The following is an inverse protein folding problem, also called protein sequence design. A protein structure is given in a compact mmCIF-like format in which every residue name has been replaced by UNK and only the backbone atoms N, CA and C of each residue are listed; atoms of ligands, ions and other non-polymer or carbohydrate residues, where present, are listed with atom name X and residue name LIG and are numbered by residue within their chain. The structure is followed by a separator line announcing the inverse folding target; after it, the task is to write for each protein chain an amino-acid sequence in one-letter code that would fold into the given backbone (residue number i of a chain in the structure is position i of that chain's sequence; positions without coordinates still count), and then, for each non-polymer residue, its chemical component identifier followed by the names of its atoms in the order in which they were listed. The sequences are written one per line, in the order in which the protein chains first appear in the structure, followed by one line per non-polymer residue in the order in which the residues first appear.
data_IF_649693432429
#
_entry.id   IF_649693432429
#
_cell.length_a   1.000
_cell.length_b   1.000
_cell.length_c   1.000
_cell.angle_alpha   90.00
_cell.angle_beta   90.00
_cell.angle_gamma   90.00
#
_symmetry.space_group_name_H-M   'P 1'
#
loop_
_entity.id
_entity.type
_entity.pdbx_description
1 polymer ?
#
# COMPACT_ATOMS: atom_id res chain seq x y z
N UNK A 1 41.15 -6.91 -11.86
CA UNK A 1 41.55 -4.78 -12.01
C UNK A 1 40.77 -5.15 -10.49
N UNK A 2 41.20 -3.89 -9.72
CA UNK A 2 40.01 -3.86 -8.08
C UNK A 2 39.07 -2.73 -8.93
N UNK A 3 38.16 -3.27 -8.63
CA UNK A 3 36.69 -2.78 -9.26
C UNK A 3 36.74 -1.32 -8.56
N UNK A 4 37.42 -0.54 -8.71
CA UNK A 4 37.02 1.16 -8.41
C UNK A 4 35.50 1.54 -8.29
N UNK A 5 35.04 1.50 -7.40
CA UNK A 5 33.71 1.72 -6.42
C UNK A 5 34.02 2.86 -6.92
N UNK A 6 32.92 2.58 -8.60
CA UNK A 6 32.69 3.90 -9.31
C UNK A 6 31.91 5.28 -7.91
N UNK A 7 32.61 6.18 -7.71
CA UNK A 7 31.67 6.74 -6.71
C UNK A 7 30.39 7.16 -7.35
N UNK A 8 29.30 6.80 -6.66
CA UNK A 8 28.22 7.38 -6.91
C UNK A 8 27.44 8.43 -6.28
N UNK A 9 27.01 9.70 -6.80
CA UNK A 9 26.33 10.64 -6.20
C UNK A 9 25.46 10.12 -5.20
N UNK A 10 25.28 10.77 -4.23
CA UNK A 10 24.06 10.62 -2.90
C UNK A 10 22.50 10.13 -3.55
N UNK A 11 22.67 11.43 -4.87
CA UNK A 11 21.19 11.78 -5.54
C UNK A 11 21.53 11.10 -7.52
N UNK A 12 21.77 10.16 -7.18
CA UNK A 12 22.32 9.73 -8.28
C UNK A 12 21.04 9.78 -9.91
N UNK A 13 21.61 10.38 -10.76
CA UNK A 13 20.24 10.19 -12.18
C UNK A 13 19.47 8.63 -12.23
N UNK A 14 20.66 7.64 -12.08
CA UNK A 14 19.36 6.27 -12.44
C UNK A 14 18.91 5.95 -10.86
N UNK A 15 18.78 6.83 -10.23
CA UNK A 15 17.37 6.67 -9.12
C UNK A 15 16.87 8.32 -8.48
N UNK A 16 16.79 8.75 -9.51
CA UNK A 16 16.38 10.03 -9.91
C UNK A 16 14.73 9.59 -9.32
N UNK A 17 13.76 9.01 -9.92
CA UNK A 17 12.62 8.55 -9.88
C UNK A 17 12.35 8.52 -8.16
N UNK A 18 13.43 7.94 -7.75
CA UNK A 18 13.22 6.96 -6.02
C UNK A 18 13.11 8.32 -5.28
N UNK A 19 14.27 9.42 -5.33
CA UNK A 19 14.81 10.18 -4.18
C UNK A 19 14.02 11.40 -4.88
N UNK A 20 13.30 11.33 -5.48
CA UNK A 20 12.51 12.73 -6.02
C UNK A 20 11.34 12.26 -5.40
N UNK A 21 10.56 11.44 -5.31
CA UNK A 21 9.00 11.25 -4.73
C UNK A 21 9.54 10.65 -3.16
N UNK A 22 10.44 10.09 -2.75
CA UNK A 22 11.08 9.29 -1.40
C UNK A 22 11.52 9.83 -0.90
N UNK A 23 11.43 11.44 -0.53
CA UNK A 23 13.12 11.91 -0.15
C UNK A 23 14.07 11.93 0.96
N UNK A 24 13.27 11.24 1.62
CA UNK A 24 13.73 9.91 2.86
C UNK A 24 14.83 9.28 2.64
N UNK A 25 14.48 8.59 1.18
CA UNK A 25 15.01 6.67 0.69
C UNK A 25 16.82 7.34 0.39
N UNK A 26 16.85 8.66 0.42
CA UNK A 26 18.28 9.09 -0.33
C UNK A 26 19.44 8.54 0.89
N UNK A 27 19.17 9.06 2.10
CA UNK A 27 20.01 8.88 3.37
C UNK A 27 19.46 7.68 4.23
N UNK A 28 18.48 7.32 3.92
CA UNK A 28 17.73 5.58 4.74
C UNK A 28 18.59 4.90 3.55
N UNK A 29 19.00 4.92 2.78
CA UNK A 29 19.77 4.14 1.95
C UNK A 29 21.13 3.89 2.39
N UNK A 30 22.14 4.60 3.00
CA UNK A 30 23.43 4.44 3.59
C UNK A 30 23.46 3.67 4.43
N UNK A 31 22.38 3.12 5.13
CA UNK A 31 22.58 2.46 6.34
C UNK A 31 22.81 0.81 5.74
N UNK A 32 22.32 0.74 4.21
CA UNK A 32 22.03 -0.69 3.96
C UNK A 32 23.42 -0.76 2.36
N UNK A 33 24.03 -2.02 2.54
CA UNK A 33 25.09 -2.39 1.58
C UNK A 33 24.79 -2.28 0.38
N UNK A 34 25.53 -2.36 -0.65
CA UNK A 34 25.29 -1.92 -1.97
C UNK A 34 25.67 -3.56 -2.49
N UNK A 35 24.44 -4.47 -2.79
CA UNK A 35 25.13 -5.30 -3.03
C UNK A 35 24.54 -5.72 -4.44
N UNK A 36 25.77 -5.65 -5.08
CA UNK A 36 25.28 -5.53 -6.51
C UNK A 36 24.44 -6.87 -7.10
N UNK A 37 23.76 -7.17 -8.07
CA UNK A 37 23.09 -8.50 -8.90
C UNK A 37 23.75 -9.06 -9.63
N UNK A 38 23.66 -10.15 -10.32
CA UNK A 38 24.06 -10.62 -11.99
C UNK A 38 23.31 -9.82 -12.69
N UNK A 39 22.46 -9.66 -12.49
CA UNK A 39 21.65 -8.94 -14.17
C UNK A 39 22.01 -7.45 -14.05
N UNK A 40 22.62 -6.63 -12.81
CA UNK A 40 23.61 -5.03 -12.96
C UNK A 40 25.12 -5.58 -13.56
N UNK A 41 25.51 -6.74 -13.41
CA UNK A 41 26.99 -7.15 -13.91
C UNK A 41 26.64 -7.55 -15.47
N UNK A 42 25.75 -7.98 -15.93
CA UNK A 42 25.59 -8.74 -16.80
C UNK A 42 25.38 -7.33 -17.77
N UNK A 43 24.28 -6.45 -17.02
CA UNK A 43 24.25 -4.85 -17.55
C UNK A 43 25.08 -4.38 -17.84
N UNK A 44 26.06 -4.28 -16.79
CA UNK A 44 27.51 -3.61 -16.92
C UNK A 44 28.19 -3.91 -18.19
N UNK A 45 28.48 -5.16 -18.09
CA UNK A 45 28.97 -5.90 -19.70
C UNK A 45 28.61 -5.46 -21.22
N UNK A 46 27.07 -5.64 -20.84
CA UNK A 46 26.32 -4.69 -22.18
C UNK A 46 26.52 -3.83 -22.21
N UNK A 47 26.95 -3.02 -21.85
CA UNK A 47 27.33 -1.28 -21.68
C UNK A 47 28.43 -0.91 -22.35
N UNK A 48 29.73 -1.79 -21.51
CA UNK A 48 30.79 -1.75 -22.04
C UNK A 48 31.08 -1.82 -23.59
N UNK A 49 29.91 -3.46 -24.09
CA UNK A 49 30.49 -3.66 -25.57
C UNK A 49 29.67 -2.56 -26.43
N UNK A 50 28.06 -2.03 -25.82
CA UNK A 50 27.95 -1.04 -26.63
C UNK A 50 28.68 0.01 -26.71
N UNK A 51 29.32 0.85 -25.87
CA UNK A 51 30.25 1.64 -25.79
C UNK A 51 31.53 1.32 -26.67
N UNK A 52 31.96 0.34 -27.08
CA UNK A 52 32.87 0.34 -27.45
C UNK A 52 32.97 0.05 -28.99
N UNK A 53 31.13 -0.15 -29.19
CA UNK A 53 30.85 -0.21 -30.82
C UNK A 53 30.49 0.54 -31.38
N UNK A 54 29.66 1.84 -30.29
CA UNK A 54 29.78 3.40 -30.64
C UNK A 54 31.09 4.06 -30.71
N UNK A 55 31.43 3.52 -30.14
CA UNK A 55 32.71 5.08 -30.00
C UNK A 55 33.69 4.55 -31.51
N UNK A 56 33.90 3.30 -31.90
CA UNK A 56 34.10 2.60 -33.17
C UNK A 56 33.68 3.49 -34.54
N UNK A 57 32.37 3.40 -34.01
CA UNK A 57 31.73 4.00 -35.28
C UNK A 57 31.57 5.75 -35.61
N UNK A 58 32.17 6.40 -33.99
CA UNK A 58 31.82 7.99 -34.61
C UNK A 58 33.16 8.35 -34.49
N UNK A 59 34.04 7.42 -33.86
CA UNK A 59 35.74 7.60 -33.73
C UNK A 59 36.45 6.90 -33.94
N UNK A 60 36.84 5.95 -35.62
CA UNK A 60 37.48 5.17 -36.47
C UNK A 60 38.72 5.22 -35.88
N UNK A 61 39.24 6.94 -35.89
CA UNK A 61 40.26 7.18 -35.47
C UNK A 61 41.20 6.81 -34.67
N UNK A 62 39.97 6.93 -33.46
CA UNK A 62 40.55 6.37 -32.13
C UNK A 62 40.58 5.33 -31.51
N UNK A 63 39.25 4.41 -31.79
CA UNK A 63 38.88 3.13 -31.78
C UNK A 63 39.07 2.22 -32.94
N UNK A 64 40.39 1.60 -33.94
CA UNK A 64 40.18 0.72 -35.12
C UNK A 64 39.42 -0.38 -34.52
N UNK A 65 39.05 -1.06 -35.45
CA UNK A 65 38.42 -2.26 -35.62
C UNK A 65 39.26 -3.33 -34.98
N UNK A 66 40.52 -2.93 -34.98
CA UNK A 66 42.05 -4.41 -34.20
C UNK A 66 41.09 -4.12 -32.64
N UNK A 67 41.40 -2.51 -32.35
CA UNK A 67 40.47 -2.01 -31.20
C UNK A 67 39.89 -2.86 -30.09
N UNK A 68 38.69 -2.85 -30.76
CA UNK A 68 37.78 -2.96 -30.62
C UNK A 68 37.70 -4.73 -30.59
N UNK A 69 38.13 -5.30 -31.55
CA UNK A 69 37.81 -6.80 -31.21
C UNK A 69 38.70 -7.18 -30.25
N UNK A 70 39.87 -6.85 -30.22
CA UNK A 70 40.48 -7.10 -28.86
C UNK A 70 40.06 -7.07 -27.35
N UNK A 71 39.23 -5.45 -27.30
CA UNK A 71 38.05 -5.50 -26.42
C UNK A 71 36.86 -6.10 -25.95
N UNK A 72 36.52 -6.13 -26.85
CA UNK A 72 35.29 -7.78 -27.08
C UNK A 72 35.73 -8.90 -26.90
N UNK A 73 37.29 -9.21 -27.49
CA UNK A 73 37.50 -10.53 -26.86
C UNK A 73 38.04 -10.62 -25.12
N UNK A 74 38.28 -9.53 -24.41
CA UNK A 74 38.13 -9.49 -23.10
C UNK A 74 36.68 -9.84 -22.42
N UNK A 75 35.65 -8.55 -23.04
CA UNK A 75 34.59 -9.10 -22.20
C UNK A 75 34.18 -10.45 -22.29
N UNK A 76 34.36 -10.95 -23.59
CA UNK A 76 33.84 -12.37 -23.71
C UNK A 76 34.45 -13.29 -22.62
N UNK A 77 35.31 -13.51 -22.02
CA UNK A 77 36.21 -14.06 -20.75
C UNK A 77 34.98 -13.91 -19.47
N UNK A 78 34.86 -12.68 -19.23
CA UNK A 78 33.88 -12.34 -18.12
C UNK A 78 32.69 -13.21 -17.60
N UNK A 79 32.26 -13.36 -16.92
CA UNK A 79 31.86 -14.62 -16.28
C UNK A 79 30.29 -14.62 -16.38
N UNK A 80 29.76 -13.27 -16.35
CA UNK A 80 28.63 -12.80 -16.78
C UNK A 80 27.85 -12.34 -18.47
N UNK A 81 29.10 -13.36 -19.49
CA UNK A 81 29.17 -12.53 -20.84
C UNK A 81 27.79 -13.80 -21.24
N UNK A 82 26.81 -13.03 -22.17
CA UNK A 82 25.89 -13.74 -23.46
C UNK A 82 26.24 -13.52 -24.24
N UNK A 83 26.32 -14.44 -25.72
CA UNK A 83 26.34 -14.09 -26.93
C UNK A 83 25.58 -13.30 -27.62
N UNK A 84 24.01 -13.27 -26.83
CA UNK A 84 23.08 -12.63 -26.97
C UNK A 84 23.33 -11.13 -27.00
N UNK A 85 24.30 -10.56 -26.05
CA UNK A 85 24.38 -8.99 -26.15
C UNK A 85 25.31 -8.57 -27.22
N UNK A 86 25.72 -9.16 -27.90
CA UNK A 86 26.13 -8.81 -29.66
C UNK A 86 25.20 -8.49 -30.35
N UNK A 87 23.80 -9.05 -30.06
CA UNK A 87 22.79 -8.96 -30.95
C UNK A 87 21.62 -7.60 -30.70
N UNK A 88 21.94 -7.90 -29.36
CA UNK A 88 21.14 -6.48 -28.49
C UNK A 88 21.86 -4.88 -28.56
N UNK A 89 23.52 -4.84 -28.63
CA UNK A 89 24.25 -3.73 -28.52
C UNK A 89 24.38 -3.33 -29.86
N UNK A 90 24.39 -4.08 -30.96
CA UNK A 90 23.98 -3.87 -32.51
C UNK A 90 22.86 -3.66 -33.12
N UNK A 91 21.45 -3.90 -32.83
CA UNK A 91 20.24 -3.06 -32.45
C UNK A 91 20.34 -1.39 -31.65
N UNK A 92 21.04 -1.46 -30.77
CA UNK A 92 21.24 0.01 -30.13
C UNK A 92 22.03 0.99 -30.69
N UNK A 93 23.30 0.14 -31.48
CA UNK A 93 24.06 1.01 -32.48
C UNK A 93 23.28 1.40 -33.62
N UNK A 94 22.88 0.64 -34.31
CA UNK A 94 21.41 0.89 -35.39
C UNK A 94 20.77 2.15 -35.15
N UNK A 95 20.03 1.70 -33.93
CA UNK A 95 18.94 2.93 -33.54
C UNK A 95 20.06 4.49 -33.87
N UNK A 96 21.65 4.43 -33.25
CA UNK A 96 22.07 5.83 -32.96
C UNK A 96 22.50 5.83 -34.16
N UNK A 97 22.86 4.97 -35.34
CA UNK A 97 23.10 5.42 -36.84
C UNK A 97 21.75 6.06 -37.35
N UNK A 98 20.59 5.76 -37.05
CA UNK A 98 19.60 6.55 -37.96
C UNK A 98 19.31 7.35 -37.02
N UNK A 99 19.18 7.56 -35.96
CA UNK A 99 19.09 9.51 -34.98
C UNK A 99 20.32 9.74 -35.71
N UNK A 100 21.34 9.52 -35.92
CA UNK A 100 22.76 10.44 -36.18
C UNK A 100 22.36 11.18 -38.09
N UNK A 101 21.23 9.61 -38.79
CA UNK A 101 20.99 10.57 -40.29
C UNK A 101 20.02 11.17 -40.19
N UNK A 102 19.29 11.54 -39.13
CA UNK A 102 17.72 12.48 -39.19
C UNK A 102 18.19 13.59 -38.72
N UNK A 103 19.62 14.04 -38.66
CA UNK A 103 20.30 15.68 -38.56
C UNK A 103 20.53 15.94 -39.79
N UNK A 104 20.59 17.22 -40.55
CA UNK A 104 20.37 18.01 -41.81
C UNK A 104 21.95 17.49 -42.07
N UNK A 105 22.51 17.68 -41.28
CA UNK A 105 24.27 17.80 -40.81
C UNK A 105 24.88 16.54 -40.07
N UNK A 106 25.94 16.04 -40.41
CA UNK A 106 26.61 15.77 -39.56
C UNK A 106 26.61 15.76 -38.22
N UNK A 107 26.01 15.73 -37.25
CA UNK A 107 26.34 15.61 -35.54
C UNK A 107 27.56 15.89 -35.08
N UNK A 108 27.24 16.32 -34.11
CA UNK A 108 28.59 16.28 -32.81
C UNK A 108 27.90 14.98 -31.96
N UNK A 109 28.93 13.73 -31.77
CA UNK A 109 28.51 13.15 -31.23
C UNK A 109 28.95 12.59 -30.15
N UNK A 110 28.82 12.69 -28.69
CA UNK A 110 29.56 12.30 -27.17
C UNK A 110 29.14 11.04 -26.92
N UNK A 111 30.17 10.50 -26.70
CA UNK A 111 30.15 9.04 -26.36
C UNK A 111 30.45 8.22 -24.70
N UNK A 112 29.50 8.02 -23.78
CA UNK A 112 29.95 7.66 -22.28
C UNK A 112 30.59 8.68 -21.58
N UNK A 113 29.70 10.10 -21.89
CA UNK A 113 30.26 11.52 -21.84
C UNK A 113 29.76 11.81 -20.02
N UNK A 114 30.18 11.97 -19.44
CA UNK A 114 30.04 12.54 -17.99
C UNK A 114 29.34 13.53 -18.38
N UNK A 115 28.22 14.00 -17.47
CA UNK A 115 27.38 15.50 -17.82
C UNK A 115 27.33 15.53 -15.97
N UNK A 116 27.38 16.67 -15.76
CA UNK A 116 27.13 17.42 -14.63
C UNK A 116 25.93 18.30 -14.48
N UNK A 117 24.95 18.10 -13.67
CA UNK A 117 23.44 18.73 -13.41
C UNK A 117 24.24 19.06 -12.43
N UNK A 118 25.13 19.40 -11.44
CA UNK A 118 24.96 20.40 -10.10
C UNK A 118 24.50 21.32 -9.98
N UNK A 119 24.31 22.27 -10.70
CA UNK A 119 23.32 23.65 -10.65
C UNK A 119 21.74 22.87 -10.18
N UNK A 120 21.19 21.73 -10.03
CA UNK A 120 20.29 21.74 -9.90
C UNK A 120 20.52 20.31 -8.58
N UNK A 121 21.30 19.59 -8.76
CA UNK A 121 21.32 18.02 -7.67
C UNK A 121 22.60 18.78 -7.08
N UNK A 122 22.65 18.35 -5.49
CA UNK A 122 24.04 18.65 -5.02
C UNK A 122 24.81 17.37 -5.46
N UNK A 123 26.08 17.71 -6.01
CA UNK A 123 27.39 16.85 -5.89
C UNK A 123 26.77 15.58 -7.41
N UNK A 124 25.39 16.58 -8.17
CA UNK A 124 24.85 15.91 -9.55
C UNK A 124 26.01 15.97 -10.19
N UNK A 125 26.44 14.63 -10.85
CA UNK A 125 26.58 14.10 -12.04
C UNK A 125 26.59 12.57 -12.63
N UNK A 126 26.67 12.57 -13.97
CA UNK A 126 26.16 11.03 -14.41
C UNK A 126 26.84 10.54 -15.87
N UNK A 127 26.92 9.66 -15.97
CA UNK A 127 27.46 9.56 -17.51
C UNK A 127 26.54 9.04 -18.71
N UNK A 128 26.06 9.63 -19.93
CA UNK A 128 25.17 9.33 -20.41
C UNK A 128 25.83 8.84 -21.91
N UNK A 129 24.52 7.94 -22.37
CA UNK A 129 25.68 6.55 -23.35
C UNK A 129 26.42 7.27 -24.27
N UNK A 130 25.37 7.83 -24.86
CA UNK A 130 25.11 8.67 -26.31
C UNK A 130 24.58 10.16 -26.70
N UNK A 131 25.50 11.28 -26.79
CA UNK A 131 24.47 12.07 -27.11
C UNK A 131 24.92 12.73 -28.36
N UNK A 132 23.90 13.28 -29.17
CA UNK A 132 23.63 14.04 -30.30
C UNK A 132 23.65 15.53 -30.09
N UNK A 133 24.41 16.30 -31.22
CA UNK A 133 24.48 17.92 -31.22
C UNK A 133 23.89 18.32 -32.58
N UNK A 134 23.38 18.66 -33.03
CA UNK A 134 23.34 19.26 -34.43
C UNK A 134 21.91 19.96 -34.77
N UNK A 135 22.25 21.37 -35.67
CA UNK A 135 21.10 21.98 -35.59
C UNK A 135 20.47 22.78 -34.18
N UNK A 136 19.60 22.96 -33.91
CA UNK A 136 18.85 23.37 -32.90
C UNK A 136 18.48 22.05 -31.83
N UNK A 137 18.77 21.14 -32.08
CA UNK A 137 18.43 19.50 -31.33
C UNK A 137 20.16 19.03 -30.38
N UNK A 138 19.67 18.69 -29.27
CA UNK A 138 20.06 17.96 -28.10
C UNK A 138 19.57 16.81 -28.26
N UNK A 139 20.19 15.48 -28.56
CA UNK A 139 19.68 14.04 -28.58
C UNK A 139 20.42 13.29 -27.26
N UNK A 140 19.53 12.92 -26.33
CA UNK A 140 20.69 11.85 -25.44
C UNK A 140 19.82 10.49 -25.47
N UNK A 141 20.50 9.83 -25.87
CA UNK A 141 20.45 8.40 -26.21
C UNK A 141 20.77 7.47 -24.78
N UNK A 142 19.97 6.48 -24.17
CA UNK A 142 20.39 6.01 -23.18
C UNK A 142 19.89 4.37 -23.15
N UNK A 143 20.98 3.79 -23.18
CA UNK A 143 20.72 2.30 -23.15
C UNK A 143 20.63 1.34 -22.21
N UNK A 144 19.13 0.19 -21.96
CA UNK A 144 18.77 0.14 -20.69
C UNK A 144 18.93 -1.40 -21.15
N UNK A 145 19.61 -2.46 -20.58
CA UNK A 145 20.06 -3.79 -20.95
C UNK A 145 18.98 -4.60 -20.04
N UNK A 146 18.09 -4.13 -19.24
CA UNK A 146 17.48 -4.97 -18.42
C UNK A 146 16.02 -5.67 -18.82
N UNK A 147 15.90 -6.80 -18.59
CA UNK A 147 14.48 -7.58 -18.96
C UNK A 147 13.37 -7.97 -18.69
N UNK A 148 13.30 -6.94 -17.67
CA UNK A 148 12.32 -7.38 -16.46
C UNK A 148 10.87 -6.29 -16.60
N UNK A 149 11.44 -5.06 -16.70
CA UNK A 149 10.58 -3.66 -16.50
C UNK A 149 10.65 -3.14 -18.03
N UNK A 150 9.71 -2.32 -19.05
CA UNK A 150 9.81 -1.51 -20.02
C UNK A 150 10.78 -0.37 -19.49
N UNK A 151 11.30 0.83 -19.84
CA UNK A 151 11.72 1.93 -19.52
C UNK A 151 10.84 2.91 -20.60
N UNK A 152 10.32 3.85 -20.12
CA UNK A 152 9.73 4.95 -20.66
C UNK A 152 11.04 6.53 -20.56
N UNK A 153 11.23 6.86 -22.01
CA UNK A 153 11.31 8.12 -21.93
C UNK A 153 11.10 9.31 -21.40
N UNK A 154 9.52 9.15 -21.56
CA UNK A 154 8.22 10.16 -21.48
C UNK A 154 8.57 10.73 -20.28
N UNK A 155 9.20 12.03 -19.76
CA UNK A 155 9.36 12.35 -18.36
C UNK A 155 10.06 11.94 -17.25
N UNK A 156 11.13 11.51 -18.14
CA UNK A 156 12.24 10.57 -17.32
C UNK A 156 13.03 10.91 -16.70
N UNK A 157 13.13 11.22 -15.69
CA UNK A 157 14.03 12.10 -14.49
C UNK A 157 15.39 11.77 -14.53
N UNK A 158 15.89 10.60 -14.95
CA UNK A 158 17.34 10.05 -15.53
C UNK A 158 18.11 10.74 -16.98
N UNK A 159 17.07 11.08 -17.64
CA UNK A 159 17.19 11.46 -19.32
C UNK A 159 17.04 12.75 -19.12
N UNK A 160 16.22 13.17 -18.27
CA UNK A 160 16.20 14.85 -17.96
C UNK A 160 17.62 15.31 -17.27
N UNK A 161 17.64 14.27 -16.59
CA UNK A 161 18.80 15.52 -15.72
C UNK A 161 20.45 15.00 -16.83
N UNK A 162 20.66 14.03 -17.51
CA UNK A 162 21.61 14.32 -18.78
C UNK A 162 21.55 15.06 -19.74
N UNK A 163 20.06 15.29 -20.24
CA UNK A 163 19.93 16.73 -20.75
C UNK A 163 20.34 18.07 -20.21
N UNK A 164 19.97 18.06 -18.78
CA UNK A 164 20.15 19.10 -18.11
C UNK A 164 21.67 19.20 -18.11
N UNK A 165 22.40 18.17 -17.63
CA UNK A 165 23.77 18.29 -18.10
C UNK A 165 24.98 18.74 -18.66
N UNK A 166 24.16 17.92 -20.58
CA UNK A 166 24.60 18.32 -21.32
C UNK A 166 24.45 19.31 -22.21
N UNK A 167 23.08 19.85 -22.01
CA UNK A 167 22.59 21.11 -22.11
C UNK A 167 23.36 22.54 -21.57
N UNK A 168 23.70 22.34 -20.13
CA UNK A 168 24.70 23.28 -19.41
C UNK A 168 26.24 23.09 -19.88
N UNK A 169 26.36 22.22 -21.01
CA UNK A 169 27.84 21.67 -21.42
C UNK A 169 28.24 22.51 -22.95
N UNK A 170 26.80 22.70 -23.40
CA UNK A 170 26.72 22.68 -24.60
C UNK A 170 26.45 23.91 -25.21
N UNK A 171 25.72 24.68 -24.49
CA UNK A 171 24.68 25.90 -24.88
C UNK A 171 25.45 27.20 -25.21
N UNK A 172 26.37 27.34 -24.93
CA UNK A 172 27.58 28.74 -24.73
C UNK A 172 27.63 28.25 -27.17
N UNK A 173 27.77 27.50 -26.96
CA UNK A 173 28.51 26.70 -28.56
C UNK A 173 27.12 26.66 -29.23
N UNK A 174 26.18 26.22 -28.93
CA UNK A 174 25.09 25.66 -29.66
C UNK A 174 23.59 26.37 -29.25
N UNK A 175 23.24 26.58 -30.22
CA UNK A 175 21.60 27.53 -30.13
C UNK A 175 20.51 26.16 -29.90
N UNK A 176 20.57 25.40 -28.92
CA UNK A 176 19.76 24.73 -28.66
C UNK A 176 18.39 25.06 -28.65
N UNK A 177 16.93 24.52 -29.02
CA UNK A 177 15.80 24.57 -28.55
C UNK A 177 14.77 23.81 -28.45
N UNK A 178 15.65 22.55 -28.54
CA UNK A 178 14.66 21.32 -28.18
C UNK A 178 15.34 20.51 -27.40
N UNK A 179 15.18 19.51 -27.31
CA UNK A 179 15.96 18.34 -26.30
C UNK A 179 14.98 16.95 -26.81
N UNK A 180 16.10 15.54 -27.41
CA UNK A 180 15.33 14.78 -27.87
C UNK A 180 15.67 13.70 -26.92
N UNK A 181 14.97 12.56 -25.71
CA UNK A 181 15.04 11.91 -25.29
C UNK A 181 14.85 10.58 -25.79
N UNK A 182 15.78 9.35 -25.95
CA UNK A 182 15.64 8.24 -26.27
C UNK A 182 16.18 6.67 -25.39
N UNK A 183 14.98 6.22 -25.09
CA UNK A 183 16.01 4.95 -24.21
C UNK A 183 15.58 3.66 -25.37
N UNK A 184 16.64 3.05 -25.42
CA UNK A 184 16.72 1.70 -26.46
C UNK A 184 16.67 0.53 -25.12
N UNK A 185 16.01 -0.50 -25.52
CA UNK A 185 15.82 -1.09 -24.24
C UNK A 185 15.44 -2.77 -25.43
N UNK A 186 16.35 -3.37 -26.12
CA UNK A 186 16.49 -4.55 -27.34
C UNK A 186 15.82 -5.73 -26.75
N UNK A 187 16.37 -6.58 -25.66
CA UNK A 187 15.99 -7.40 -25.04
C UNK A 187 14.05 -7.36 -24.81
N UNK A 188 13.76 -6.23 -24.72
CA UNK A 188 12.15 -5.91 -24.89
C UNK A 188 11.57 -5.30 -26.01
N UNK A 189 12.39 -5.40 -27.16
CA UNK A 189 12.08 -4.69 -28.27
C UNK A 189 11.51 -3.07 -28.28
N UNK A 190 11.51 -2.99 -27.00
CA UNK A 190 11.01 -1.33 -26.59
C UNK A 190 11.86 -0.44 -26.53
N UNK A 191 11.37 0.33 -28.07
CA UNK A 191 12.30 1.98 -27.61
C UNK A 191 11.32 2.88 -27.65
N UNK A 192 11.48 3.81 -26.44
CA UNK A 192 10.43 4.99 -26.17
C UNK A 192 11.23 6.59 -26.22
N UNK A 193 10.34 7.30 -26.88
CA UNK A 193 11.32 8.50 -27.50
C UNK A 193 10.28 9.60 -26.88
N UNK A 194 11.13 10.60 -26.13
CA UNK A 194 10.15 11.93 -25.88
C UNK A 194 11.14 13.10 -25.95
N UNK A 195 10.58 13.96 -26.45
CA UNK A 195 11.03 15.57 -26.95
C UNK A 195 10.14 16.56 -25.99
N UNK A 196 11.15 17.35 -25.75
CA UNK A 196 10.44 18.94 -25.17
C UNK A 196 11.53 20.45 -25.33
N UNK A 197 10.56 20.94 -25.08
CA UNK A 197 11.55 22.52 -25.74
C UNK A 197 12.83 22.93 -24.41
N UNK A 198 13.59 23.58 -24.40
CA UNK A 198 14.35 24.28 -23.46
C UNK A 198 13.55 24.86 -22.25
N UNK A 199 12.48 25.55 -21.97
CA UNK A 199 11.66 25.77 -21.04
C UNK A 199 11.57 25.00 -19.93
N UNK A 200 10.85 23.73 -20.83
CA UNK A 200 10.45 23.06 -19.87
C UNK A 200 11.19 22.31 -19.79
N UNK A 201 12.44 21.63 -19.98
CA UNK A 201 13.53 21.34 -19.52
C UNK A 201 14.19 21.77 -18.36
N UNK A 202 14.14 23.18 -18.52
CA UNK A 202 14.52 23.92 -17.12
C UNK A 202 13.79 23.73 -16.54
N UNK A 203 11.89 23.85 -16.33
CA UNK A 203 11.01 23.89 -15.66
C UNK A 203 11.31 22.78 -14.90
N UNK A 204 11.46 21.34 -15.33
CA UNK A 204 11.85 20.05 -14.48
C UNK A 204 12.87 20.46 -13.63
N UNK A 205 14.55 21.14 -14.44
CA UNK A 205 15.35 21.48 -13.51
C UNK A 205 14.92 21.94 -11.83
N UNK A 206 14.26 22.83 -12.10
CA UNK A 206 13.45 23.44 -11.14
C UNK A 206 12.61 22.85 -10.13
N UNK A 207 12.32 21.80 -10.88
CA UNK A 207 11.13 21.04 -9.61
C UNK A 207 12.41 19.87 -9.29
N UNK A 208 13.22 19.22 -9.77
CA UNK A 208 14.40 18.34 -9.48
C UNK A 208 14.94 19.08 -8.01
N UNK A 209 15.31 20.16 -8.35
CA UNK A 209 16.27 20.97 -7.55
C UNK A 209 15.14 21.09 -6.21
N UNK A 210 14.07 21.18 -5.94
CA UNK A 210 13.95 21.68 -4.85
C UNK A 210 13.61 20.11 -4.43
N UNK A 211 13.24 19.30 -4.78
CA UNK A 211 13.03 17.63 -4.45
C UNK A 211 14.67 17.10 -3.92
N UNK A 212 15.70 17.62 -4.49
CA UNK A 212 17.01 17.32 -4.41
C UNK A 212 17.47 17.73 -3.17
N UNK A 213 17.36 19.15 -2.77
CA UNK A 213 17.33 19.95 -1.62
C UNK A 213 16.97 19.37 -0.10
N UNK A 214 15.67 19.04 -0.03
CA UNK A 214 15.08 18.02 0.61
C UNK A 214 15.76 16.55 0.80
N UNK A 215 15.62 15.95 0.02
CA UNK A 215 16.66 14.67 -0.36
C UNK A 215 18.09 14.56 -0.28
N UNK A 216 19.08 15.06 -0.42
CA UNK A 216 20.04 15.27 0.36
C UNK A 216 20.27 15.54 1.85
N UNK A 217 19.39 16.11 2.14
CA UNK A 217 19.28 16.11 3.89
C UNK A 217 18.82 14.90 4.47
N UNK A 218 18.20 14.06 3.89
CA UNK A 218 17.11 12.71 4.28
C UNK A 218 15.65 13.03 4.79
N UNK A 219 15.57 14.80 4.46
CA UNK A 219 14.13 15.12 5.32
C UNK A 219 13.04 14.92 4.14
N UNK A 220 11.76 14.95 4.35
CA UNK A 220 10.55 15.10 3.97
C UNK A 220 9.69 13.67 4.20
N UNK A 221 9.04 13.20 3.14
CA UNK A 221 8.16 12.50 3.15
C UNK A 221 8.44 10.81 2.69
N UNK A 222 8.08 9.70 3.39
CA UNK A 222 8.48 8.51 2.41
C UNK A 222 7.30 8.22 1.61
N UNK A 223 7.29 7.90 0.66
CA UNK A 223 6.06 8.04 -0.39
C UNK A 223 6.60 6.25 -0.91
N UNK A 224 5.91 5.71 0.06
CA UNK A 224 6.12 4.15 -0.33
C UNK A 224 5.23 3.60 -1.41
N UNK A 225 5.95 3.39 -2.74
CA UNK A 225 5.18 2.56 -4.05
C UNK A 225 5.73 1.59 -4.36
N UNK A 226 5.24 1.15 -5.62
CA UNK A 226 6.16 -0.18 -6.25
C UNK A 226 7.12 0.47 -6.87
N UNK A 227 6.99 1.98 -7.66
CA UNK A 227 7.97 2.08 -8.18
C UNK A 227 8.90 2.41 -7.50
N UNK A 228 8.92 2.85 -6.56
CA UNK A 228 9.80 3.90 -5.18
C UNK A 228 10.87 2.89 -4.82
N UNK A 229 9.86 1.55 -4.17
CA UNK A 229 10.18 0.22 -3.25
C UNK A 229 11.20 -0.32 -4.10
N UNK A 230 10.95 -0.75 -5.57
CA UNK A 230 11.44 -1.95 -6.34
C UNK A 230 12.93 -1.74 -5.88
N UNK A 231 13.26 -1.05 -6.02
CA UNK A 231 15.29 -0.93 -5.89
C UNK A 231 15.56 -0.43 -5.23
N UNK A 232 14.91 -0.08 -4.32
CA UNK A 232 15.13 0.70 -2.79
C UNK A 232 16.09 -0.42 -1.70
N UNK A 233 16.83 -0.09 -1.34
CA UNK A 233 17.83 -1.03 -0.46
C UNK A 233 17.22 -1.42 0.74
N UNK A 234 16.37 -0.19 1.15
CA UNK A 234 15.77 -0.48 2.17
C UNK A 234 14.26 -1.44 2.68
N UNK A 235 14.00 -1.65 1.42
CA UNK A 235 12.57 -2.18 0.94
C UNK A 235 12.27 -3.22 1.73
N UNK A 236 13.33 -3.91 2.21
CA UNK A 236 12.63 -5.34 3.37
C UNK A 236 12.45 -4.73 4.70
N UNK A 237 13.20 -3.54 4.96
CA UNK A 237 13.34 -3.32 6.55
C UNK A 237 12.23 -1.65 6.77
N UNK A 238 11.88 -0.50 5.60
CA UNK A 238 11.25 0.09 5.90
C UNK A 238 9.96 0.33 6.74
N UNK A 239 10.15 0.88 7.41
CA UNK A 239 8.77 0.93 8.24
C UNK A 239 7.35 1.32 7.19
N UNK A 240 7.78 2.91 7.11
CA UNK A 240 6.65 3.18 5.95
C UNK A 240 5.99 2.19 4.69
N UNK A 241 6.83 1.58 4.04
CA UNK A 241 6.84 0.64 3.21
C UNK A 241 6.05 -0.46 4.09
N UNK A 242 6.27 -0.99 4.60
CA UNK A 242 5.25 -1.94 6.37
C UNK A 242 4.23 -1.75 6.43
N UNK A 243 3.99 -0.10 6.55
CA UNK A 243 2.72 0.46 6.99
C UNK A 243 1.69 0.78 5.86
N UNK A 244 2.29 1.13 4.53
CA UNK A 244 1.55 1.18 3.26
C UNK A 244 1.30 -0.02 2.85
N UNK A 245 1.41 -1.25 2.90
CA UNK A 245 1.47 -2.51 2.75
C UNK A 245 0.31 -2.91 3.17
N UNK A 246 0.32 -2.96 4.97
CA UNK A 246 -0.84 -3.23 5.35
C UNK A 246 -1.62 -2.05 5.71
N UNK A 247 -1.94 -0.78 4.74
CA UNK A 247 -2.81 0.05 4.71
C UNK A 247 -3.71 -0.63 3.51
N UNK A 248 -2.92 -1.07 2.22
CA UNK A 248 -3.48 -1.52 1.30
C UNK A 248 -3.89 -3.04 1.70
N UNK A 249 -3.48 -3.46 2.20
CA UNK A 249 -3.78 -5.03 2.50
C UNK A 249 -5.08 -5.08 3.40
N UNK A 250 -5.72 -4.17 3.89
CA UNK A 250 -6.60 -4.51 5.25
C UNK A 250 -7.77 -2.92 5.12
N UNK A 251 -7.04 -2.20 3.65
CA UNK A 251 -8.46 -0.86 3.29
C UNK A 251 -8.28 -0.37 2.12
N UNK A 252 -8.27 -1.70 0.89
CA UNK A 252 -8.86 -1.90 -0.01
C UNK A 252 -10.54 -1.48 -0.27
N UNK A 253 -11.23 -0.19 -0.38
CA UNK A 253 -12.51 -0.25 -0.12
C UNK A 253 -12.52 0.41 -2.36
N UNK A 254 -13.63 -0.80 -2.32
CA UNK A 254 -15.04 -0.66 -2.87
C UNK A 254 -15.83 -2.05 -2.81
N UNK A 255 -15.88 -1.98 -1.55
CA UNK A 255 -17.14 -3.30 -0.67
C UNK A 255 -17.93 -2.72 -1.80
N UNK A 256 -19.38 -3.16 -2.33
CA UNK A 256 -20.60 -2.65 -2.44
C UNK A 256 -21.52 -1.88 -0.81
N UNK A 257 -22.04 -0.93 -1.55
CA UNK A 257 -22.56 0.00 0.04
C UNK A 257 -23.56 -0.91 0.69
N UNK A 258 -24.18 -2.38 0.42
CA UNK A 258 -24.71 -2.84 0.98
C UNK A 258 -23.82 -4.32 1.51
N UNK A 259 -23.45 -4.55 2.89
CA UNK A 259 -22.94 -6.19 3.36
C UNK A 259 -23.32 -7.34 3.31
N UNK A 260 -22.91 -7.89 2.73
CA UNK A 260 -23.35 -9.48 2.65
C UNK A 260 -23.76 -10.39 4.31
N UNK A 261 -24.66 -11.62 4.45
CA UNK A 261 -25.02 -12.00 5.07
C UNK A 261 -23.71 -12.82 5.93
N UNK A 262 -22.84 -13.20 4.93
CA UNK A 262 -21.57 -13.90 5.52
C UNK A 262 -20.80 -12.72 6.28
N UNK A 263 -20.55 -11.35 5.67
CA UNK A 263 -19.79 -10.26 6.11
C UNK A 263 -20.62 -9.46 7.56
N UNK A 264 -21.98 -9.92 7.72
CA UNK A 264 -22.28 -9.56 9.04
C UNK A 264 -22.19 -10.90 10.00
N UNK A 265 -22.08 -11.78 9.32
CA UNK A 265 -21.88 -13.23 10.30
C UNK A 265 -20.16 -12.86 10.66
N UNK A 266 -19.12 -12.41 9.99
CA UNK A 266 -18.15 -11.71 10.52
C UNK A 266 -18.03 -11.00 11.50
N UNK A 267 -18.68 -9.67 10.76
CA UNK A 267 -18.66 -8.33 12.26
C UNK A 267 -19.32 -8.79 13.35
N UNK A 268 -20.39 -9.69 13.55
CA UNK A 268 -21.39 -9.98 14.27
C UNK A 268 -19.74 -10.73 15.60
N UNK A 269 -18.97 -11.67 15.12
CA UNK A 269 -17.49 -12.38 15.64
C UNK A 269 -16.63 -11.24 16.26
N UNK A 270 -16.40 -10.55 14.99
CA UNK A 270 -15.37 -9.17 15.29
C UNK A 270 -15.38 -8.70 16.30
N UNK A 271 -16.93 -8.13 16.51
CA UNK A 271 -17.73 -7.09 17.23
C UNK A 271 -17.69 -7.87 18.78
N UNK A 272 -17.88 -8.89 18.97
CA UNK A 272 -17.97 -9.92 20.14
C UNK A 272 -16.73 -9.24 21.02
N UNK A 273 -15.53 -9.36 20.56
CA UNK A 273 -14.12 -9.20 21.08
C UNK A 273 -13.62 -7.75 21.30
N UNK A 274 -14.47 -6.81 20.81
CA UNK A 274 -14.24 -5.34 20.93
C UNK A 274 -15.52 -4.42 21.45
N UNK A 275 -16.50 -5.30 21.44
CA UNK A 275 -17.50 -5.01 22.64
C UNK A 275 -17.33 -5.39 24.05
N UNK A 276 -16.36 -6.17 24.32
CA UNK A 276 -15.79 -7.37 25.63
C UNK A 276 -14.71 -6.16 25.75
N UNK A 277 -13.91 -5.82 25.33
CA UNK A 277 -12.89 -4.97 25.25
C UNK A 277 -12.95 -3.57 25.55
N UNK A 278 -14.16 -3.08 24.64
CA UNK A 278 -14.87 -1.74 25.03
C UNK A 278 -15.16 -1.39 26.01
N UNK A 279 -15.78 -2.37 27.09
CA UNK A 279 -16.34 -2.67 28.22
C UNK A 279 -15.50 -2.55 29.48
N UNK A 280 -14.49 -3.75 29.16
CA UNK A 280 -12.82 -3.73 29.33
C UNK A 280 -12.20 -2.11 29.92
N UNK A 281 -12.08 -1.39 29.17
CA UNK A 281 -11.99 -0.19 29.26
C UNK A 281 -12.81 1.00 29.89
N UNK A 282 -13.63 0.62 29.46
CA UNK A 282 -14.88 1.31 30.20
C UNK A 282 -14.47 0.90 31.75
N UNK A 283 -14.66 0.54 32.06
CA UNK A 283 -14.14 -0.64 33.17
C UNK A 283 -12.77 0.13 33.95
N UNK A 284 -11.97 0.06 33.13
CA UNK A 284 -10.35 0.54 33.51
C UNK A 284 -10.26 2.14 33.37
N UNK A 285 -10.97 2.63 32.76
CA UNK A 285 -10.94 4.20 32.43
C UNK A 285 -11.85 4.91 33.92
N UNK A 286 -13.05 4.43 33.64
CA UNK A 286 -13.45 4.64 35.51
C UNK A 286 -13.05 4.58 36.47
N UNK A 287 -11.84 3.59 36.80
CA UNK A 287 -11.00 2.87 37.88
C UNK A 287 -10.03 4.07 37.92
N UNK A 288 -9.25 4.45 36.79
CA UNK A 288 -8.22 5.54 36.77
C UNK A 288 -8.76 7.02 37.13
N UNK A 289 -10.10 7.44 36.47
CA UNK A 289 -10.69 8.39 37.04
C UNK A 289 -11.02 8.50 38.44
N UNK A 290 -11.27 7.42 38.80
CA UNK A 290 -11.47 7.38 40.02
C UNK A 290 -10.21 7.27 41.12
N UNK A 291 -9.18 6.65 40.73
CA UNK A 291 -7.90 7.35 41.53
C UNK A 291 -6.98 8.48 41.03
N UNK A 292 -7.94 9.52 40.32
CA UNK A 292 -7.45 10.82 40.46
C UNK A 292 -6.77 10.98 39.12
N UNK A 293 -6.34 10.36 37.77
CA UNK A 293 -5.93 10.32 37.10
C UNK A 293 -6.60 10.67 35.65
N UNK A 294 -6.37 11.57 34.86
CA UNK A 294 -7.28 11.87 33.82
C UNK A 294 -6.85 11.11 32.79
N UNK A 295 -8.01 10.76 31.97
CA UNK A 295 -8.49 10.12 30.82
C UNK A 295 -9.42 10.69 29.37
N UNK A 296 -8.56 11.41 28.53
CA UNK A 296 -8.65 12.30 27.56
C UNK A 296 -10.27 11.67 27.08
N UNK A 297 -10.86 12.81 27.43
CA UNK A 297 -12.21 12.94 26.66
C UNK A 297 -13.38 12.27 27.87
N UNK A 298 -12.83 12.08 28.78
CA UNK A 298 -13.59 10.93 29.85
C UNK A 298 -13.50 11.05 31.18
N UNK A 299 -14.27 11.53 32.18
CA UNK A 299 -14.63 12.20 33.50
C UNK A 299 -15.08 10.58 34.42
N UNK A 300 -15.32 10.47 35.54
CA UNK A 300 -15.98 9.86 36.36
C UNK A 300 -17.25 10.74 36.99
N UNK A 301 -18.14 10.32 37.03
CA UNK A 301 -19.10 11.41 37.20
C UNK A 301 -20.24 10.49 38.04
N UNK A 302 -21.33 11.06 39.28
CA UNK A 302 -22.00 9.98 39.90
C UNK A 302 -23.38 9.46 39.06
N UNK A 303 -23.51 8.27 39.04
CA UNK A 303 -24.40 7.93 38.30
C UNK A 303 -25.87 8.40 39.16
N UNK A 304 -26.69 7.33 38.22
CA UNK A 304 -28.43 8.06 39.07
C UNK A 304 -28.62 8.01 40.26
N UNK A 305 -28.56 8.38 41.08
CA UNK A 305 -28.50 8.31 42.69
C UNK A 305 -30.38 7.81 43.05
N UNK A 306 -29.86 6.74 44.12
CA UNK A 306 -30.94 6.35 45.03
C UNK A 306 -31.05 7.33 46.02
N UNK A 307 -32.64 7.45 46.45
CA UNK A 307 -32.61 7.75 47.96
C UNK A 307 -32.86 6.73 48.67
N UNK A 308 -32.23 6.27 49.68
CA UNK A 308 -32.70 5.03 50.53
C UNK A 308 -33.01 5.40 51.95
N UNK A 309 -33.97 4.95 52.43
CA UNK A 309 -34.03 4.97 54.22
C UNK A 309 -32.76 4.14 55.34
N UNK A 310 -32.42 5.85 55.59
CA UNK A 310 -31.97 5.36 56.83
C UNK A 310 -32.41 4.18 57.92
N UNK A 311 -33.83 4.18 58.22
CA UNK A 311 -34.59 3.49 58.90
C UNK A 311 -35.68 3.34 58.42
N UNK A 312 -35.89 2.35 57.46
CA UNK A 312 -37.38 2.56 56.96
C UNK A 312 -38.25 2.25 58.07
N UNK A 313 -38.56 1.20 59.31
CA UNK A 313 -39.23 0.95 59.98
C UNK A 313 -39.67 2.41 60.91
N UNK A 314 -39.05 3.29 61.40
CA UNK A 314 -39.08 4.53 61.93
C UNK A 314 -39.55 5.59 60.68
N UNK A 315 -39.23 5.33 59.84
CA UNK A 315 -40.07 6.30 58.63
C UNK A 315 -41.18 6.23 58.62
N UNK A 316 -41.71 5.03 58.23
CA UNK A 316 -42.85 4.44 57.66
C UNK A 316 -43.70 4.46 59.31
N UNK A 317 -43.27 4.33 60.63
CA UNK A 317 -43.85 4.84 61.55
C UNK A 317 -44.02 5.97 61.68
N UNK A 318 -43.02 7.14 61.49
CA UNK A 318 -43.45 8.18 61.58
C UNK A 318 -44.39 9.03 60.36
N UNK A 319 -44.53 8.57 59.53
CA UNK A 319 -45.17 9.01 58.19
C UNK A 319 -47.09 8.24 59.01
N UNK A 320 -47.01 7.12 59.42
CA UNK A 320 -48.45 6.69 59.64
C UNK A 320 -48.80 7.36 61.20
N UNK A 321 -48.03 7.65 61.93
CA UNK A 321 -48.37 8.89 63.00
C UNK A 321 -48.61 10.06 62.60
N UNK A 322 -48.24 10.45 61.50
CA UNK A 322 -48.68 11.39 60.63
C UNK A 322 -49.78 11.65 59.90
N UNK A 323 -50.65 10.33 59.82
CA UNK A 323 -51.76 10.51 58.97
C UNK A 323 -52.02 9.59 57.83
N UNK A 324 -50.34 9.12 57.09
CA UNK A 324 -50.50 8.49 56.22
C UNK A 324 -50.72 7.04 56.17
N UNK A 325 -51.93 6.62 55.47
CA UNK A 325 -52.56 5.29 56.09
C UNK A 325 -51.23 4.29 55.32
N UNK A 326 -51.05 3.10 56.09
CA UNK A 326 -49.98 2.28 56.47
C UNK A 326 -50.27 1.38 54.88
N UNK A 327 -51.71 1.37 54.81
CA UNK A 327 -51.68 0.50 53.19
C UNK A 327 -51.37 1.00 52.37
N UNK A 328 -50.84 2.60 51.98
CA UNK A 328 -50.39 2.90 50.91
C UNK A 328 -48.73 2.92 51.14
N UNK A 329 -48.43 2.69 51.89
CA UNK A 329 -46.83 2.51 52.00
C UNK A 329 -46.16 1.53 51.68
N UNK A 330 -46.99 0.31 51.82
CA UNK A 330 -46.69 -0.87 51.08
C UNK A 330 -47.46 -1.35 49.24
N UNK A 331 -46.82 -1.50 48.73
CA UNK A 331 -47.01 -2.27 47.25
C UNK A 331 -47.11 -3.75 47.74
N UNK A 332 -47.85 -5.25 47.39
CA UNK A 332 -48.70 -6.12 47.00
C UNK A 332 -48.51 -6.23 45.57
N UNK A 333 -47.01 -6.67 45.23
CA UNK A 333 -46.98 -7.19 43.85
C UNK A 333 -47.23 -8.89 43.93
N UNK A 334 -48.55 -8.91 43.02
CA UNK A 334 -48.09 -10.68 42.26
C UNK A 334 -46.81 -11.22 42.38
N UNK A 335 -46.64 -12.61 42.67
CA UNK A 335 -45.18 -13.14 42.90
C UNK A 335 -45.53 -13.66 41.48
N UNK A 336 -44.23 -13.34 40.35
CA UNK A 336 -43.96 -14.16 39.06
C UNK A 336 -44.53 -15.61 39.37
N UNK A 337 -44.90 -15.99 37.69
CA UNK A 337 -45.18 -17.27 38.21
C UNK A 337 -43.98 -18.20 38.60
N UNK A 338 -42.66 -18.17 38.15
CA UNK A 338 -41.54 -18.65 38.15
C UNK A 338 -40.89 -18.70 40.62
N UNK A 339 -42.04 -17.64 41.26
CA UNK A 339 -41.46 -17.08 42.26
C UNK A 339 -42.57 -18.66 42.86
N UNK A 340 -43.80 -18.07 42.44
CA UNK A 340 -45.17 -18.75 42.61
C UNK A 340 -44.68 -20.14 42.62
N UNK A 341 -44.19 -20.67 41.61
CA UNK A 341 -43.34 -22.76 41.36
C UNK A 341 -42.68 -22.93 42.72
N UNK A 342 -41.64 -21.77 42.91
CA UNK A 342 -40.62 -22.15 43.87
C UNK A 342 -41.23 -22.14 45.30
N UNK A 343 -42.49 -21.36 45.39
CA UNK A 343 -42.70 -21.27 46.88
C UNK A 343 -44.05 -22.36 47.39
N UNK A 344 -44.81 -22.86 46.27
CA UNK A 344 -45.64 -23.84 46.43
C UNK A 344 -44.66 -25.11 46.10
N UNK A 345 -43.93 -24.84 45.56
CA UNK A 345 -43.52 -26.45 44.96
C UNK A 345 -43.72 -26.79 43.56
N UNK A 346 -42.75 -27.34 43.04
CA UNK A 346 -43.00 -27.90 41.84
C UNK A 346 -44.41 -28.91 41.51
N UNK A 347 -44.06 -29.59 42.20
CA UNK A 347 -44.88 -31.01 42.33
C UNK A 347 -46.13 -30.37 42.73
N UNK A 348 -46.86 -29.54 43.84
CA UNK A 348 -48.08 -29.00 44.04
C UNK A 348 -49.07 -27.80 42.75
N UNK A 349 -47.58 -26.58 42.96
CA UNK A 349 -47.43 -26.26 41.48
C UNK A 349 -48.66 -26.87 40.15
N UNK A 350 -47.54 -27.71 39.74
CA UNK A 350 -48.20 -28.42 38.77
C UNK A 350 -49.49 -29.15 38.97
N UNK A 351 -49.94 -29.74 40.00
CA UNK A 351 -51.01 -30.44 40.31
C UNK A 351 -52.25 -29.41 40.19
N UNK A 352 -51.76 -28.12 41.41
CA UNK A 352 -52.62 -27.24 41.63
C UNK A 352 -53.09 -26.35 40.32
N UNK A 353 -52.43 -25.96 39.76
CA UNK A 353 -52.26 -24.58 38.70
C UNK A 353 -52.03 -24.88 37.21
N UNK A 354 -51.07 -25.81 37.12
CA UNK A 354 -50.11 -26.48 36.59
C UNK A 354 -51.30 -26.01 34.60
N UNK A 355 -52.56 -26.72 35.15
CA UNK A 355 -53.32 -26.25 33.40
C UNK A 355 -53.51 -24.68 33.01
N UNK A 356 -53.37 -23.66 34.12
CA UNK A 356 -53.25 -22.34 34.39
C UNK A 356 -52.17 -21.80 32.93
N UNK A 357 -50.98 -22.81 33.21
CA UNK A 357 -49.82 -22.11 32.74
C UNK A 357 -49.47 -22.64 31.19
N UNK A 358 -49.35 -21.69 30.48
CA UNK A 358 -49.13 -21.60 29.01
C UNK A 358 -47.32 -21.67 28.69
N UNK A 359 -46.82 -22.39 28.34
CA UNK A 359 -45.54 -22.13 27.71
C UNK A 359 -45.50 -21.89 26.43
N UNK A 360 -45.27 -20.39 26.85
CA UNK A 360 -44.96 -19.80 25.50
C UNK A 360 -43.77 -19.97 24.83
N UNK A 361 -43.10 -20.01 23.64
CA UNK A 361 -42.06 -20.72 22.72
C UNK A 361 -41.55 -18.75 23.34
N UNK A 362 -39.69 -19.15 23.79
CA UNK A 362 -39.03 -18.20 23.82
C UNK A 362 -39.01 -17.32 22.58
N UNK A 363 -38.97 -15.80 22.69
CA UNK A 363 -38.69 -15.49 21.39
C UNK A 363 -37.63 -15.41 20.89
N UNK A 364 -37.29 -15.76 19.54
CA UNK A 364 -35.89 -16.09 18.92
C UNK A 364 -34.88 -15.21 19.25
N UNK A 365 -33.59 -15.84 19.29
CA UNK A 365 -32.37 -15.29 19.44
C UNK A 365 -31.19 -15.80 19.24
N UNK A 366 -30.54 -14.66 18.43
CA UNK A 366 -29.79 -15.10 17.68
C UNK A 366 -28.37 -15.94 18.55
N UNK A 367 -28.05 -16.65 17.88
CA UNK A 367 -27.06 -18.08 18.45
C UNK A 367 -26.02 -18.37 17.80
N UNK A 368 -24.79 -18.67 18.55
CA UNK A 368 -23.42 -19.37 17.05
C UNK A 368 -24.20 -20.92 16.81
N UNK A 369 -23.52 -21.11 15.83
CA UNK A 369 -24.07 -22.00 15.00
C UNK A 369 -23.67 -23.63 15.93
N UNK A 370 -22.42 -23.11 16.71
CA UNK A 370 -22.23 -24.41 17.92
C UNK A 370 -23.47 -24.63 18.84
N UNK A 371 -24.45 -23.75 18.83
CA UNK A 371 -24.83 -23.84 19.85
C UNK A 371 -25.68 -25.39 19.80
N UNK A 372 -26.40 -26.31 20.32
CA UNK A 372 -27.26 -27.53 19.99
C UNK A 372 -28.46 -26.94 20.15
N UNK A 373 -29.09 -26.00 20.22
CA UNK A 373 -30.38 -25.71 20.28
C UNK A 373 -30.67 -25.60 18.69
N UNK A 374 -31.86 -26.01 18.32
CA UNK A 374 -32.54 -26.21 16.94
C UNK A 374 -32.84 -25.15 15.95
N UNK A 375 -32.17 -25.12 14.81
CA UNK A 375 -32.74 -23.27 14.46
C UNK A 375 -34.23 -23.11 13.98
N UNK A 376 -34.62 -22.01 14.69
CA UNK A 376 -36.06 -21.84 14.34
C UNK A 376 -36.17 -21.14 13.10
N UNK A 377 -36.77 -21.79 12.19
CA UNK A 377 -37.05 -20.59 10.73
C UNK A 377 -38.41 -20.22 9.98
N UNK A 378 -38.41 -19.24 9.88
CA UNK A 378 -40.35 -19.25 9.50
C UNK A 378 -40.00 -19.55 7.79
N UNK A 379 -39.73 -20.29 7.13
CA UNK A 379 -39.59 -20.62 5.89
C UNK A 379 -40.60 -22.18 5.88
N UNK A 380 -41.54 -22.11 5.45
CA UNK A 380 -42.40 -23.38 5.42
C UNK A 380 -41.48 -24.47 4.19
N UNK A 381 -41.72 -25.59 4.93
CA UNK A 381 -41.25 -26.60 4.57
C UNK A 381 -42.01 -27.34 3.18
N UNK A 382 -40.94 -27.91 2.35
CA UNK A 382 -41.58 -28.59 1.55
C UNK A 382 -42.95 -29.57 2.17
N UNK A 383 -42.22 -30.39 3.02
CA UNK A 383 -43.40 -31.44 3.68
C UNK A 383 -44.26 -30.81 4.80
N UNK A 384 -44.14 -29.75 4.91
CA UNK A 384 -45.60 -28.72 5.36
C UNK A 384 -45.78 -28.11 4.36
N UNK A 385 -45.27 -28.24 3.03
CA UNK A 385 -46.56 -27.80 2.03
C UNK A 385 -47.70 -28.89 1.17
N UNK A 386 -46.84 -29.84 1.54
CA UNK A 386 -47.14 -30.62 0.38
C UNK A 386 -47.59 -32.58 1.12
N UNK A 387 -47.85 -32.03 2.84
CA UNK A 387 -47.58 -33.45 3.50
C UNK A 387 -49.08 -33.35 4.39
N UNK A 388 -50.46 -34.27 3.62
CA UNK A 388 -51.26 -34.42 4.22
C UNK A 388 -52.44 -34.29 3.93
N UNK A 389 -53.55 -35.39 3.16
CA UNK A 389 -54.89 -35.68 3.34
C UNK A 389 -55.23 -36.43 3.05
N UNK A 390 -55.96 -37.01 3.90
CA UNK A 390 -56.50 -37.99 3.41
C UNK A 390 -56.18 -39.69 4.08
N UNK A 391 -56.65 -40.62 4.89
CA UNK A 391 -57.74 -41.52 5.34
C UNK A 391 -58.40 -41.90 6.31
N UNK A 392 -59.69 -42.05 6.83
CA UNK A 392 -59.72 -43.42 7.68
C UNK A 392 -61.01 -42.92 8.78
N UNK A 393 -62.08 -43.00 7.89
CA UNK A 393 -63.32 -42.77 8.19
C UNK A 393 -63.62 -44.29 9.23
N UNK A 394 -64.76 -44.26 10.21
CA UNK A 394 -65.92 -45.45 10.65
C UNK A 394 -66.62 -44.57 11.96
N UNK A 395 -67.57 -43.90 12.36
CA UNK A 395 -68.77 -44.83 12.30
C UNK A 395 -69.26 -44.48 14.30
N UNK A 396 -70.42 -44.03 14.98
CA UNK A 396 -71.43 -43.95 14.79
C UNK A 396 -72.66 -43.31 15.09
N UNK A 397 -73.58 -42.99 14.80
CA UNK A 397 -74.68 -42.01 14.38
C UNK A 397 -75.35 -42.05 16.49
N UNK A 398 -76.86 -41.45 16.57
CA UNK A 398 -77.45 -40.23 16.06
C UNK A 398 -77.50 -39.95 17.60
N UNK A 399 -78.71 -38.44 17.23
CA UNK A 399 -79.67 -38.21 18.25
C UNK A 399 -79.76 -36.73 18.89
N UNK A 400 -79.35 -35.81 18.86
CA UNK A 400 -80.77 -35.10 19.42
C UNK A 400 -80.50 -33.88 18.29
#
# INVERSE_FOLDING_TARGET
MKKEERAHALLSASSAHRWVHCTPSARLEEQFPDTGSDAAAEGTLAHALAEIKVQQYFYPQEVSKQKMTRTVNKLKKEEHWNDEMQGYTDEYLDYIKTAAMAFDHAPHADVEKTVYFDKYVPEGFGTADCILIGGSTLHVIDFKYGKGVPVSAEENLQMILYALGAYAACSILYSIDRVRLSIVQPRLSNISEWECGIPELLAYGDFIADRAAIAFKGEGEFAPGEEACRFCRARAQCRARAEENVRLAFFTDKKPPLITNEEVGEYLEKGEDVAKWLKDLKEYALKECLAGKEISGWKAVEGRGSRDWTDMDKAFKTLTDNGIDAAILWERTPLSLAQVEKTVGKKEFQTLVGEYVVKNPGKPALAKESDKRPAVTNKVSAAEAFGGSEAGKKGENPDE
#
